data_IF_612281860796
#
_entry.id   IF_612281860796
#
_cell.length_a   1.000
_cell.length_b   1.000
_cell.length_c   1.000
_cell.angle_alpha   90.00
_cell.angle_beta   90.00
_cell.angle_gamma   90.00
#
_symmetry.space_group_name_H-M   'P 1'
#
loop_
_entity.id
_entity.type
_entity.pdbx_description
1 polymer ?
#
# COMPACT_ATOMS: atom_id res chain seq x y z
N UNK A 1 -15.52 7.48 24.22
CA UNK A 1 -14.54 7.04 23.13
C UNK A 1 -15.42 6.05 22.72
N UNK A 2 -16.02 5.62 21.61
CA UNK A 2 -16.48 4.39 21.23
C UNK A 2 -16.41 4.09 19.67
N UNK A 3 -16.29 5.39 18.86
CA UNK A 3 -16.74 5.26 17.31
C UNK A 3 -15.98 5.22 16.29
N UNK A 4 -14.42 5.70 16.87
CA UNK A 4 -13.18 6.09 16.01
C UNK A 4 -12.86 5.15 14.95
N UNK A 5 -12.70 3.77 15.32
CA UNK A 5 -12.53 2.53 14.43
C UNK A 5 -13.48 2.20 14.01
N UNK A 6 -14.95 2.36 13.97
CA UNK A 6 -15.50 2.10 12.38
C UNK A 6 -15.62 3.10 11.90
N UNK A 7 -15.62 4.14 12.19
CA UNK A 7 -15.07 5.27 10.96
C UNK A 7 -13.99 5.25 9.87
N UNK A 8 -12.96 5.02 10.63
CA UNK A 8 -11.84 5.07 9.89
C UNK A 8 -11.67 3.48 9.33
N UNK A 9 -12.00 2.46 9.53
CA UNK A 9 -12.86 1.53 8.86
C UNK A 9 -13.92 1.35 7.55
N UNK A 10 -14.12 2.18 7.65
CA UNK A 10 -15.17 2.57 6.56
C UNK A 10 -14.69 3.44 5.27
N UNK A 11 -13.66 4.14 6.05
CA UNK A 11 -12.83 5.25 5.53
C UNK A 11 -12.05 4.23 4.15
N UNK A 12 -11.57 3.37 4.93
CA UNK A 12 -10.04 2.71 4.32
C UNK A 12 -10.48 1.55 2.87
N UNK A 13 -12.16 1.21 3.33
CA UNK A 13 -12.89 0.43 2.23
C UNK A 13 -13.72 1.88 0.92
N UNK A 14 -13.38 2.71 1.54
CA UNK A 14 -13.91 3.75 0.58
C UNK A 14 -12.46 4.27 -0.47
N UNK A 15 -11.25 3.89 -0.08
CA UNK A 15 -10.60 4.41 -0.72
C UNK A 15 -9.62 3.54 -1.63
N UNK A 16 -10.49 2.01 -1.83
CA UNK A 16 -9.70 1.54 -2.92
C UNK A 16 -8.54 0.79 -2.91
N UNK A 17 -8.06 0.77 -1.96
CA UNK A 17 -6.76 -0.58 -1.81
C UNK A 17 -7.37 -1.28 -1.22
N UNK A 18 -7.30 -2.30 -1.80
CA UNK A 18 -7.56 -4.06 -1.44
C UNK A 18 -6.39 -4.39 -0.14
N UNK A 19 -7.20 -4.23 1.09
CA UNK A 19 -6.68 -4.56 2.45
C UNK A 19 -6.78 -5.02 2.05
N UNK A 20 -5.94 -6.63 2.76
CA UNK A 20 -6.00 -8.00 3.09
C UNK A 20 -6.80 -8.33 3.80
N UNK A 21 -7.84 -8.88 3.96
CA UNK A 21 -8.85 -9.40 5.05
C UNK A 21 -8.04 -9.88 6.29
N UNK A 22 -6.91 -10.30 5.97
CA UNK A 22 -6.09 -10.65 7.12
C UNK A 22 -5.85 -9.57 8.23
N UNK A 23 -5.29 -8.99 7.76
CA UNK A 23 -5.34 -7.30 8.48
C UNK A 23 -6.96 -6.72 9.25
N UNK A 24 -7.58 -6.94 8.87
CA UNK A 24 -9.19 -6.92 9.39
C UNK A 24 -9.19 -7.33 10.50
N UNK A 25 -8.87 -9.07 10.69
CA UNK A 25 -9.26 -10.08 11.40
C UNK A 25 -8.36 -9.63 12.27
N UNK A 26 -6.89 -9.26 12.00
CA UNK A 26 -5.68 -9.33 13.36
C UNK A 26 -6.03 -7.73 13.97
N UNK A 27 -6.42 -6.89 13.24
CA UNK A 27 -6.99 -5.24 13.84
C UNK A 27 -8.29 -5.69 14.96
N UNK A 28 -9.26 -6.62 14.08
CA UNK A 28 -10.47 -6.53 15.03
C UNK A 28 -9.82 -7.47 16.38
N UNK A 29 -8.94 -8.65 16.39
CA UNK A 29 -9.10 -9.65 17.32
C UNK A 29 -8.38 -8.87 18.71
N UNK A 30 -7.01 -7.90 18.08
CA UNK A 30 -6.39 -6.87 18.95
C UNK A 30 -7.15 -5.42 19.52
N UNK A 31 -8.34 -4.78 18.92
CA UNK A 31 -9.18 -4.27 19.93
C UNK A 31 -9.90 -4.85 20.42
N UNK A 32 -10.62 -5.83 20.99
CA UNK A 32 -11.30 -7.11 21.27
C UNK A 32 -10.68 -7.41 22.52
N UNK A 33 -9.40 -7.64 22.44
CA UNK A 33 -8.10 -7.80 23.58
C UNK A 33 -7.76 -6.25 24.14
N UNK A 34 -7.49 -5.37 23.79
CA UNK A 34 -7.46 -4.07 24.57
C UNK A 34 -8.58 -3.46 25.22
N UNK A 35 -10.23 -4.00 24.38
CA UNK A 35 -11.31 -3.24 24.88
C UNK A 35 -11.36 -4.57 26.36
N UNK A 36 -11.26 -5.47 26.08
CA UNK A 36 -11.51 -6.59 27.80
C UNK A 36 -10.40 -5.90 28.71
N UNK A 37 -8.85 -5.51 28.02
CA UNK A 37 -8.21 -5.09 29.59
C UNK A 37 -8.46 -3.58 30.03
N UNK A 38 -9.13 -2.59 29.43
CA UNK A 38 -9.27 -1.60 29.23
C UNK A 38 -10.78 -1.52 30.60
N UNK A 39 -11.47 -2.34 30.08
CA UNK A 39 -12.45 -2.99 30.83
C UNK A 39 -12.27 -3.61 32.24
N UNK A 40 -10.95 -4.40 32.28
CA UNK A 40 -10.69 -4.82 33.74
C UNK A 40 -9.77 -4.04 34.49
N UNK A 41 -9.01 -2.96 33.85
CA UNK A 41 -8.29 -2.16 34.54
C UNK A 41 -9.00 -0.90 34.70
N UNK A 42 -10.55 -0.57 34.47
CA UNK A 42 -11.09 0.46 34.93
C UNK A 42 -11.81 0.26 36.41
N UNK A 43 -12.25 -1.66 36.69
CA UNK A 43 -12.43 -2.35 37.27
C UNK A 43 -11.54 -1.92 38.77
N UNK A 44 -10.47 -2.46 38.30
CA UNK A 44 -9.35 -1.88 38.98
C UNK A 44 -8.92 -0.30 39.79
N UNK A 45 -9.26 0.77 38.98
CA UNK A 45 -9.29 2.10 39.12
C UNK A 45 -10.35 2.44 40.43
N UNK A 46 -11.47 1.76 40.40
CA UNK A 46 -12.59 1.90 41.11
C UNK A 46 -11.84 1.37 42.45
N UNK A 47 -11.63 0.62 42.77
CA UNK A 47 -11.24 0.32 44.28
C UNK A 47 -10.05 1.18 44.95
N UNK A 48 -9.45 1.66 43.86
CA UNK A 48 -7.86 2.44 44.24
C UNK A 48 -7.94 3.96 45.02
N UNK A 49 -9.43 4.79 44.78
CA UNK A 49 -9.57 6.12 44.93
C UNK A 49 -9.98 6.79 46.36
N UNK A 50 -9.60 5.40 47.30
CA UNK A 50 -10.07 6.12 48.51
C UNK A 50 -8.82 6.80 49.31
N UNK A 51 -7.60 6.78 48.67
CA UNK A 51 -6.13 7.50 49.41
C UNK A 51 -5.68 9.14 48.31
N UNK A 52 -4.89 10.03 49.55
CA UNK A 52 -4.80 11.22 48.67
C UNK A 52 -4.11 11.72 47.43
N UNK A 53 -4.49 11.22 46.10
CA UNK A 53 -3.38 11.39 45.21
C UNK A 53 -3.62 13.23 44.65
N UNK A 54 -1.94 13.54 44.85
CA UNK A 54 -2.15 14.63 44.68
C UNK A 54 -2.70 15.98 43.06
N UNK A 55 -3.07 16.53 42.76
CA UNK A 55 -3.73 16.85 41.58
C UNK A 55 -3.06 16.85 40.22
N UNK A 56 -1.94 16.71 40.38
CA UNK A 56 -0.66 16.92 39.14
C UNK A 56 -0.65 15.91 38.60
N UNK A 57 -0.77 14.90 39.46
CA UNK A 57 -0.16 13.49 39.19
C UNK A 57 -1.29 12.98 37.85
N UNK A 58 -2.59 13.20 38.19
CA UNK A 58 -3.54 13.23 37.73
C UNK A 58 -3.72 13.85 36.28
N UNK A 59 -3.52 15.10 36.27
CA UNK A 59 -3.44 15.69 35.01
C UNK A 59 -2.21 15.20 34.23
N UNK A 60 -1.27 14.60 34.61
CA UNK A 60 -0.59 14.39 33.46
C UNK A 60 -0.49 13.68 32.64
N UNK A 61 -0.77 12.43 33.61
CA UNK A 61 -1.34 10.57 33.28
C UNK A 61 -2.82 11.14 31.69
N UNK A 62 -3.89 12.16 31.83
CA UNK A 62 -4.48 12.32 30.96
C UNK A 62 -4.34 12.81 29.45
N UNK A 63 -3.27 14.19 30.09
CA UNK A 63 -2.88 14.98 29.27
C UNK A 63 -2.23 14.06 28.02
N UNK A 64 -1.17 12.90 29.14
CA UNK A 64 -0.22 11.93 27.89
C UNK A 64 -1.23 11.25 27.19
N UNK A 65 -2.56 10.35 27.53
CA UNK A 65 -3.98 9.90 27.16
C UNK A 65 -4.24 10.45 26.21
N UNK A 66 -4.64 11.61 26.52
CA UNK A 66 -5.42 12.31 25.46
C UNK A 66 -4.20 12.86 24.04
N UNK A 67 -2.59 12.99 24.35
CA UNK A 67 -1.91 12.85 23.31
C UNK A 67 -1.42 12.02 22.48
N UNK A 68 -1.62 10.43 22.91
CA UNK A 68 -1.52 9.01 22.18
C UNK A 68 -2.76 8.98 21.29
N UNK A 69 -3.90 8.85 22.15
CA UNK A 69 -5.24 9.03 21.43
C UNK A 69 -4.84 9.96 20.07
N UNK A 70 -5.03 11.48 20.45
CA UNK A 70 -4.47 12.22 19.33
C UNK A 70 -2.91 11.79 18.04
N UNK A 71 -2.36 11.19 18.32
CA UNK A 71 -1.25 10.63 17.50
C UNK A 71 -1.77 9.40 16.88
N UNK A 72 -2.43 8.49 17.31
CA UNK A 72 -2.76 7.53 17.14
C UNK A 72 -4.20 8.14 15.83
N UNK A 73 -4.89 8.76 15.87
CA UNK A 73 -6.07 9.70 15.32
C UNK A 73 -5.04 10.00 13.74
N UNK A 74 -3.96 10.41 13.88
CA UNK A 74 -3.67 11.49 12.98
C UNK A 74 -2.96 10.27 12.36
N UNK A 75 -1.60 9.35 12.49
CA UNK A 75 -1.31 8.37 12.15
C UNK A 75 -2.10 7.57 11.49
N UNK A 76 -3.55 7.46 11.80
CA UNK A 76 -4.82 6.31 11.12
C UNK A 76 -5.15 7.21 9.98
N UNK A 77 -5.54 8.35 10.21
CA UNK A 77 -5.55 9.38 9.00
C UNK A 77 -4.59 9.88 8.01
N UNK A 78 -3.13 9.77 8.31
CA UNK A 78 -2.09 9.80 7.45
C UNK A 78 -1.39 8.35 6.89
N UNK A 79 -2.34 7.12 7.12
CA UNK A 79 -1.69 5.95 6.38
C UNK A 79 -1.14 5.25 7.27
N UNK A 80 0.07 6.01 7.88
CA UNK A 80 0.71 5.73 8.51
C UNK A 80 1.04 4.53 9.40
N UNK A 81 -0.32 4.08 10.04
CA UNK A 81 -0.48 3.16 11.11
C UNK A 81 -0.04 1.79 10.41
N UNK A 82 0.09 1.43 9.02
CA UNK A 82 0.45 0.70 7.77
C UNK A 82 1.72 0.26 8.27
N UNK A 83 2.18 1.19 8.41
CA UNK A 83 3.75 1.35 8.77
C UNK A 83 4.41 0.23 9.55
N UNK A 84 4.70 -0.76 9.76
CA UNK A 84 5.55 -1.20 11.11
C UNK A 84 6.64 -0.61 12.55
N UNK A 85 7.25 0.32 11.14
CA UNK A 85 7.80 1.38 12.25
C UNK A 85 7.14 2.13 13.45
N UNK A 86 6.23 2.41 13.02
CA UNK A 86 5.46 3.68 13.44
C UNK A 86 4.74 2.71 14.61
N UNK A 87 3.57 1.86 14.01
CA UNK A 87 3.51 0.34 14.99
C UNK A 87 4.19 -0.27 16.49
N UNK A 88 5.30 -0.35 15.88
CA UNK A 88 6.61 -0.33 16.91
C UNK A 88 7.18 0.56 17.93
N UNK A 89 7.00 2.00 17.22
CA UNK A 89 7.42 2.86 18.17
C UNK A 89 6.29 3.19 19.17
N UNK A 90 5.42 3.12 18.93
CA UNK A 90 3.40 3.07 20.02
C UNK A 90 4.20 1.79 20.95
N UNK A 91 3.82 0.88 20.59
CA UNK A 91 4.60 -0.05 21.66
C UNK A 91 5.36 -0.01 22.22
N UNK A 92 6.53 0.51 22.12
CA UNK A 92 8.10 0.95 22.66
C UNK A 92 7.60 2.52 23.36
N UNK A 93 6.42 3.04 23.36
CA UNK A 93 6.07 4.33 23.93
C UNK A 93 5.19 3.76 25.65
N UNK A 94 4.28 2.69 25.10
CA UNK A 94 3.85 2.01 25.89
C UNK A 94 4.32 1.57 26.85
N UNK A 95 5.27 0.09 26.34
CA UNK A 95 6.03 -0.19 26.96
C UNK A 95 7.11 0.71 28.51
N UNK A 96 7.38 1.82 27.59
CA UNK A 96 8.67 2.65 28.43
C UNK A 96 7.28 3.21 29.78
N UNK A 97 6.01 3.43 29.31
CA UNK A 97 4.83 3.81 30.18
C UNK A 97 4.68 3.14 31.32
N UNK A 98 4.61 1.79 30.94
CA UNK A 98 4.13 1.03 31.75
C UNK A 98 5.29 0.12 32.75
N UNK A 99 6.46 0.37 32.44
CA UNK A 99 7.70 0.39 33.37
C UNK A 99 8.25 1.22 34.15
N UNK A 100 7.63 2.91 33.82
CA UNK A 100 7.90 3.93 34.62
C UNK A 100 7.07 4.17 35.90
N UNK A 101 5.64 2.79 36.06
CA UNK A 101 4.68 3.37 36.43
C UNK A 101 4.74 2.22 38.24
N UNK A 102 5.87 2.15 38.52
CA UNK A 102 6.39 1.35 39.62
C UNK A 102 6.54 2.46 40.95
N UNK A 103 5.51 2.12 41.52
CA UNK A 103 5.34 3.68 43.44
C UNK A 103 6.81 3.23 43.72
N UNK A 104 7.33 4.29 43.85
CA UNK A 104 8.34 4.81 45.00
C UNK A 104 7.85 4.83 46.24
N UNK A 105 6.82 3.76 46.54
CA UNK A 105 5.96 3.76 48.06
C UNK A 105 7.07 2.62 49.20
N UNK A 106 8.37 2.36 48.02
CA UNK A 106 9.22 1.42 49.06
C UNK A 106 9.93 2.25 50.09
N UNK A 107 9.99 3.35 50.54
CA UNK A 107 10.82 4.45 51.01
C UNK A 107 10.41 4.53 52.70
N UNK A 108 9.20 4.60 53.03
CA UNK A 108 8.60 4.93 54.21
C UNK A 108 7.37 4.36 54.66
N UNK A 109 7.53 3.47 55.86
CA UNK A 109 7.49 3.18 57.01
C UNK A 109 8.26 2.10 58.02
N UNK A 110 8.76 2.94 58.78
CA UNK A 110 9.74 1.69 59.77
C UNK A 110 8.28 1.35 60.81
N UNK A 111 7.46 1.03 60.43
CA UNK A 111 6.56 0.23 61.84
C UNK A 111 6.32 -1.72 61.65
N UNK A 112 6.59 -1.93 62.60
CA UNK A 112 6.14 -2.31 64.09
C UNK A 112 5.71 -4.29 63.59
N UNK A 113 6.77 -5.11 64.04
CA UNK A 113 7.09 -6.28 63.32
C UNK A 113 5.62 -7.51 63.95
N UNK A 114 4.75 -6.87 64.66
CA UNK A 114 3.61 -7.97 64.88
C UNK A 114 2.34 -8.25 64.22
N UNK A 115 1.92 -7.72 63.02
CA UNK A 115 0.39 -7.88 62.34
C UNK A 115 0.77 -8.44 60.83
N UNK A 116 2.15 -8.76 60.86
CA UNK A 116 2.46 -10.03 59.30
C UNK A 116 2.27 -11.25 58.83
N UNK A 117 1.42 -11.25 59.89
CA UNK A 117 0.64 -13.17 59.75
C UNK A 117 -0.56 -13.16 59.65
N UNK A 118 -0.93 -13.17 58.01
CA UNK A 118 -1.85 -14.26 57.11
C UNK A 118 -2.71 -13.34 55.97
N UNK A 119 -2.66 -14.01 54.77
CA UNK A 119 -3.70 -13.43 53.70
C UNK A 119 -2.82 -12.44 52.94
N UNK A 120 -1.12 -12.45 52.67
CA UNK A 120 -0.66 -11.67 52.03
C UNK A 120 -1.16 -12.65 50.54
N UNK A 121 -2.01 -12.35 49.30
CA UNK A 121 -2.33 -12.22 48.34
C UNK A 121 -1.25 -12.17 47.39
N UNK A 122 -0.40 -12.97 46.83
CA UNK A 122 1.00 -13.55 45.93
C UNK A 122 0.00 -12.87 44.63
N UNK A 123 -1.29 -12.60 44.35
CA UNK A 123 -1.58 -11.59 42.86
C UNK A 123 -0.57 -10.67 42.41
N UNK A 124 0.07 -10.90 41.05
CA UNK A 124 0.59 -9.80 40.19
C UNK A 124 1.34 -9.37 39.58
N UNK A 125 2.89 -10.12 40.00
CA UNK A 125 3.78 -10.28 39.52
C UNK A 125 4.38 -11.12 38.70
N UNK A 126 3.62 -12.53 37.88
CA UNK A 126 3.63 -13.19 37.00
C UNK A 126 3.31 -12.78 36.04
N UNK A 127 2.02 -11.53 35.85
CA UNK A 127 1.08 -11.62 33.95
C UNK A 127 2.44 -10.84 33.75
N UNK A 128 3.02 -9.47 34.45
CA UNK A 128 4.01 -8.36 33.44
C UNK A 128 5.34 -9.26 32.84
N UNK A 129 5.95 -10.20 33.18
CA UNK A 129 6.82 -10.68 32.43
C UNK A 129 6.47 -11.73 31.76
N UNK A 130 5.49 -12.49 31.56
CA UNK A 130 4.73 -13.20 30.81
C UNK A 130 4.45 -12.90 29.71
N UNK A 131 3.33 -11.40 29.95
CA UNK A 131 2.80 -10.48 28.63
C UNK A 131 4.39 -9.85 28.37
N UNK A 132 5.33 -9.35 28.87
CA UNK A 132 6.60 -9.08 27.89
C UNK A 132 7.52 -9.88 27.06
N UNK A 133 7.22 -10.83 27.48
CA UNK A 133 7.81 -11.90 26.77
C UNK A 133 6.45 -12.56 25.52
N UNK A 134 5.58 -12.69 25.72
CA UNK A 134 4.69 -13.03 24.55
C UNK A 134 5.11 -11.61 23.50
N UNK A 135 4.79 -10.44 24.19
CA UNK A 135 5.33 -9.29 23.41
C UNK A 135 6.49 -9.26 22.60
N UNK A 136 7.24 -9.62 22.84
CA UNK A 136 9.12 -9.64 22.42
C UNK A 136 9.00 -10.57 21.55
N UNK A 137 8.28 -11.95 21.73
CA UNK A 137 8.11 -13.04 20.77
C UNK A 137 7.40 -13.00 19.71
N UNK A 138 5.89 -11.78 19.98
CA UNK A 138 5.40 -11.23 18.75
C UNK A 138 6.32 -10.13 17.99
N UNK A 139 6.41 -9.20 18.55
CA UNK A 139 7.96 -8.30 17.99
C UNK A 139 8.78 -8.75 17.02
N UNK A 140 9.15 -9.94 17.37
CA UNK A 140 10.62 -10.66 16.68
C UNK A 140 10.02 -11.50 15.57
N UNK A 141 8.57 -11.74 15.55
CA UNK A 141 7.57 -12.92 14.49
C UNK A 141 7.89 -11.94 13.59
N UNK A 142 6.76 -10.54 14.15
CA UNK A 142 6.78 -9.73 12.97
C UNK A 142 7.80 -8.91 12.41
N UNK A 143 9.08 -9.03 12.86
CA UNK A 143 10.41 -8.70 12.42
C UNK A 143 10.59 -9.57 10.81
N UNK A 144 10.65 -11.22 11.25
CA UNK A 144 10.94 -11.87 10.21
C UNK A 144 10.13 -12.52 9.79
N UNK A 145 8.55 -12.13 9.68
CA UNK A 145 7.86 -12.84 8.35
C UNK A 145 7.20 -11.35 7.82
N UNK A 146 7.34 -10.34 7.91
CA UNK A 146 7.00 -9.14 7.53
C UNK A 146 8.04 -7.75 7.57
N UNK A 147 8.99 -7.65 8.03
CA UNK A 147 9.65 -6.32 7.99
C UNK A 147 10.77 -6.61 7.66
N UNK A 148 11.63 -7.70 7.64
CA UNK A 148 12.97 -8.15 7.32
C UNK A 148 12.86 -8.26 5.58
N UNK A 149 11.37 -9.59 5.07
CA UNK A 149 11.30 -9.70 4.13
C UNK A 149 11.00 -8.44 2.63
N UNK A 150 10.42 -7.40 3.47
CA UNK A 150 9.83 -6.49 2.69
C UNK A 150 11.14 -5.02 2.63
N UNK A 151 11.97 -5.48 3.44
CA UNK A 151 13.13 -4.34 3.56
C UNK A 151 14.64 -4.89 2.75
N UNK A 152 14.70 -6.61 2.52
CA UNK A 152 15.14 -7.71 1.33
C UNK A 152 14.95 -7.37 0.48
N UNK A 153 13.65 -7.03 0.27
CA UNK A 153 12.66 -7.05 -1.53
C UNK A 153 13.42 -5.49 -1.64
N UNK A 154 13.01 -4.67 -1.09
CA UNK A 154 13.26 -3.09 -1.22
C UNK A 154 14.76 -2.75 -1.66
N UNK A 155 16.09 -3.58 -0.88
CA UNK A 155 17.24 -3.36 -1.15
C UNK A 155 17.69 -4.08 -2.15
N UNK A 156 17.06 -4.99 -2.63
CA UNK A 156 17.29 -5.69 -3.92
C UNK A 156 16.73 -4.96 -4.91
N UNK A 157 15.83 -4.24 -5.18
CA UNK A 157 15.09 -3.43 -5.95
C UNK A 157 15.82 -2.00 -6.66
N UNK A 158 16.33 -1.67 -5.72
CA UNK A 158 17.16 -0.31 -5.28
C UNK A 158 18.53 -0.61 -6.12
N UNK A 159 19.45 -1.95 -5.66
CA UNK A 159 20.77 -2.62 -6.63
C UNK A 159 20.20 -2.66 -8.04
N UNK A 160 19.03 -3.38 -7.94
CA UNK A 160 18.60 -4.05 -8.91
C UNK A 160 18.33 -2.68 -10.23
N UNK A 161 17.52 -1.48 -9.71
CA UNK A 161 17.36 -0.21 -10.86
C UNK A 161 18.97 0.42 -10.32
N UNK A 162 19.88 0.43 -10.17
CA UNK A 162 21.37 0.80 -9.99
C UNK A 162 21.83 -0.15 -10.99
N UNK A 163 21.87 -0.91 -11.48
CA UNK A 163 22.31 -2.22 -12.21
C UNK A 163 21.88 -1.86 -13.31
N UNK A 164 20.35 -1.47 -13.54
CA UNK A 164 19.66 -1.43 -14.70
C UNK A 164 19.70 -0.22 -15.55
N UNK A 165 20.41 0.82 -14.61
CA UNK A 165 20.26 2.25 -15.00
C UNK A 165 21.95 2.23 -15.50
N UNK A 166 22.78 1.26 -15.54
CA UNK A 166 24.06 1.40 -15.93
C UNK A 166 24.43 0.44 -17.18
N UNK A 167 22.85 -0.20 -17.64
CA UNK A 167 22.90 -1.23 -18.96
C UNK A 167 22.96 -2.35 -18.94
N UNK A 168 23.08 -3.00 -17.45
CA UNK A 168 23.56 -3.98 -16.77
C UNK A 168 21.98 -4.81 -16.97
N UNK A 169 21.44 -5.76 -17.83
CA UNK A 169 20.67 -5.67 -17.75
C UNK A 169 20.06 -7.27 -17.31
N UNK A 170 21.00 -8.34 -17.32
CA UNK A 170 20.65 -9.21 -16.75
C UNK A 170 21.28 -9.62 -14.83
N UNK A 171 22.25 -9.04 -15.11
CA UNK A 171 22.36 -8.31 -13.12
C UNK A 171 20.99 -7.69 -12.54
N UNK A 172 20.70 -6.72 -13.21
CA UNK A 172 19.54 -6.53 -12.70
C UNK A 172 18.24 -7.03 -12.82
N UNK A 173 18.02 -8.36 -13.65
CA UNK A 173 17.07 -9.32 -13.76
C UNK A 173 17.59 -10.25 -12.17
N UNK A 174 18.26 -10.80 -12.37
CA UNK A 174 18.61 -11.13 -10.78
C UNK A 174 18.56 -11.12 -9.47
N UNK A 175 19.02 -9.60 -9.65
CA UNK A 175 18.67 -8.76 -8.44
C UNK A 175 16.91 -8.64 -8.04
N UNK A 176 16.21 -8.16 -9.29
CA UNK A 176 14.92 -8.42 -9.29
C UNK A 176 13.96 -9.66 -8.67
N UNK A 177 14.64 -11.01 -9.61
CA UNK A 177 14.29 -12.25 -8.90
C UNK A 177 15.05 -12.60 -7.32
N UNK A 178 15.76 -12.01 -7.04
CA UNK A 178 16.07 -11.78 -5.71
C UNK A 178 15.11 -11.05 -4.67
N UNK A 179 14.69 -10.07 -5.15
CA UNK A 179 13.47 -9.37 -4.46
C UNK A 179 11.81 -9.97 -4.54
N UNK A 180 11.71 -10.77 -5.56
CA UNK A 180 10.49 -11.74 -5.78
C UNK A 180 10.47 -12.53 -5.22
N UNK A 181 11.96 -13.17 -4.66
CA UNK A 181 12.09 -14.49 -3.67
C UNK A 181 12.02 -13.96 -2.08
N UNK A 182 12.69 -12.82 -1.93
CA UNK A 182 12.48 -11.43 -0.77
C UNK A 182 11.23 -11.43 -0.11
N UNK A 183 10.40 -11.17 -1.02
CA UNK A 183 8.68 -10.50 -0.90
C UNK A 183 7.94 -11.37 -1.82
N UNK A 184 7.25 -12.11 -2.26
CA UNK A 184 6.54 -13.17 -3.19
C UNK A 184 5.38 -12.31 -3.24
N UNK A 185 4.64 -11.10 -2.49
CA UNK A 185 3.55 -10.96 -2.19
C UNK A 185 3.94 -8.97 -3.28
N UNK A 186 4.96 -9.01 -3.35
CA UNK A 186 5.25 -7.89 -3.91
C UNK A 186 5.44 -7.66 -5.52
N UNK A 187 4.89 -6.55 -6.01
CA UNK A 187 4.13 -6.71 -7.16
C UNK A 187 5.47 -5.98 -8.02
N UNK A 188 5.93 -5.17 -7.13
CA UNK A 188 7.09 -4.53 -8.29
C UNK A 188 8.37 -5.24 -8.60
N UNK A 189 8.44 -5.92 -7.72
CA UNK A 189 9.61 -7.02 -8.54
C UNK A 189 9.07 -8.14 -10.00
N UNK A 190 7.87 -8.14 -9.96
CA UNK A 190 7.14 -8.77 -11.53
C UNK A 190 7.41 -7.57 -12.50
N UNK A 191 7.03 -6.64 -12.31
CA UNK A 191 6.57 -5.24 -12.89
C UNK A 191 8.18 -4.94 -13.66
N UNK A 192 9.19 -5.01 -12.75
CA UNK A 192 10.60 -4.65 -12.97
C UNK A 192 11.18 -5.58 -13.97
N UNK A 193 10.43 -7.04 -13.72
CA UNK A 193 11.25 -7.97 -14.77
C UNK A 193 10.25 -8.47 -15.95
N UNK A 194 9.14 -7.57 -16.09
CA UNK A 194 8.64 -7.76 -17.19
C UNK A 194 9.11 -6.48 -18.10
N UNK A 195 9.59 -5.63 -17.71
CA UNK A 195 10.10 -3.79 -18.24
C UNK A 195 11.67 -4.24 -19.14
N UNK A 196 12.68 -5.80 -17.44
CA UNK A 196 13.77 -6.00 -18.34
C UNK A 196 13.28 -6.68 -19.61
N UNK A 197 12.37 -8.11 -19.70
CA UNK A 197 11.84 -8.67 -20.61
C UNK A 197 11.82 -8.25 -21.89
N UNK A 198 10.54 -6.78 -21.66
CA UNK A 198 10.34 -6.37 -22.80
C UNK A 198 11.52 -5.35 -23.42
N UNK A 199 12.53 -4.35 -22.74
CA UNK A 199 13.59 -4.05 -23.20
C UNK A 199 14.25 -4.92 -23.96
N UNK A 200 14.75 -5.99 -23.23
CA UNK A 200 15.39 -6.99 -24.06
C UNK A 200 14.90 -7.19 -25.60
N UNK A 201 13.30 -7.42 -25.41
CA UNK A 201 13.19 -7.97 -26.84
C UNK A 201 13.04 -6.64 -27.50
N UNK A 202 13.03 -5.19 -26.75
CA UNK A 202 13.05 -3.90 -28.35
C UNK A 202 14.55 -4.21 -28.87
N UNK A 203 15.49 -4.52 -28.46
CA UNK A 203 16.87 -4.75 -28.93
C UNK A 203 16.82 -6.02 -29.43
N UNK A 204 16.59 -7.02 -29.34
CA UNK A 204 16.70 -8.39 -30.19
C UNK A 204 15.79 -8.95 -30.81
N UNK A 205 14.58 -8.16 -30.70
CA UNK A 205 13.01 -9.02 -31.36
C UNK A 205 13.23 -10.50 -31.31
N UNK A 206 13.85 -11.20 -30.05
CA UNK A 206 13.87 -12.34 -29.56
C UNK A 206 11.80 -12.58 -29.33
N UNK A 207 11.59 -13.78 -29.50
CA UNK A 207 9.47 -13.68 -29.32
C UNK A 207 10.17 -14.23 -28.05
N UNK A 208 10.87 -14.80 -27.49
CA UNK A 208 10.79 -16.02 -25.79
C UNK A 208 11.06 -14.18 -24.96
N UNK A 209 11.20 -13.70 -25.21
CA UNK A 209 11.83 -11.77 -24.38
C UNK A 209 10.40 -10.99 -24.46
N UNK A 210 9.76 -11.53 -25.61
CA UNK A 210 8.13 -10.79 -25.47
C UNK A 210 7.08 -11.43 -24.25
N UNK A 211 7.10 -12.96 -24.88
CA UNK A 211 6.33 -13.63 -24.21
C UNK A 211 7.11 -13.81 -22.77
N UNK A 212 7.83 -13.96 -22.33
CA UNK A 212 8.01 -13.87 -20.70
C UNK A 212 7.65 -12.22 -20.06
N UNK A 213 7.87 -11.28 -20.88
CA UNK A 213 7.39 -9.76 -20.56
C UNK A 213 5.84 -9.75 -20.29
N UNK A 214 5.11 -10.47 -21.33
CA UNK A 214 3.58 -10.87 -21.80
C UNK A 214 3.32 -11.45 -20.26
N UNK A 215 3.42 -12.84 -20.29
CA UNK A 215 3.30 -13.25 -19.16
C UNK A 215 3.33 -12.95 -18.14
N UNK A 216 4.23 -12.40 -17.81
CA UNK A 216 4.40 -11.70 -16.41
C UNK A 216 3.85 -10.34 -15.88
N UNK A 217 3.06 -9.72 -17.01
CA UNK A 217 2.11 -8.68 -17.35
C UNK A 217 0.94 -9.09 -17.04
N UNK A 218 0.18 -10.76 -17.32
CA UNK A 218 -0.85 -10.80 -17.33
C UNK A 218 -1.14 -11.64 -16.04
N UNK A 219 0.13 -12.37 -15.06
CA UNK A 219 0.21 -12.69 -14.02
C UNK A 219 0.00 -11.08 -12.99
N UNK A 220 0.74 -10.34 -13.13
CA UNK A 220 -0.11 -8.66 -12.28
C UNK A 220 -1.16 -8.39 -12.62
N UNK A 221 -1.93 -8.51 -13.96
CA UNK A 221 -3.30 -7.98 -14.39
C UNK A 221 -4.10 -9.17 -13.51
N UNK A 222 -4.01 -10.55 -13.17
CA UNK A 222 -5.18 -11.27 -12.57
C UNK A 222 -4.88 -11.00 -10.93
N UNK A 223 -3.83 -10.69 -10.49
CA UNK A 223 -3.43 -10.30 -9.12
C UNK A 223 -4.13 -8.98 -8.87
N UNK A 224 -3.91 -8.13 -9.53
CA UNK A 224 -4.62 -6.68 -9.58
C UNK A 224 -5.77 -6.29 -10.77
N UNK A 225 -6.46 -7.08 -10.65
CA UNK A 225 -8.07 -6.71 -11.52
C UNK A 225 -8.58 -6.11 -11.84
N UNK A 226 -8.61 -4.80 -10.69
CA UNK A 226 -8.89 -3.31 -10.93
C UNK A 226 -7.95 -2.16 -11.33
N UNK A 227 -6.40 -2.82 -11.21
CA UNK A 227 -5.70 -1.39 -11.80
C UNK A 227 -5.96 -1.59 -13.02
N UNK A 228 -5.88 -0.12 -13.69
CA UNK A 228 -5.48 0.10 -14.85
C UNK A 228 -4.40 -0.33 -15.60
N UNK A 229 -3.14 -0.07 -15.12
CA UNK A 229 -1.25 0.32 -14.99
C UNK A 229 -0.68 -1.59 -15.84
N UNK A 230 -1.58 -2.51 -15.23
CA UNK A 230 -1.02 -3.96 -16.14
C UNK A 230 -2.00 -3.96 -17.04
N UNK A 231 -2.76 -3.62 -17.89
CA UNK A 231 -3.37 -3.48 -18.62
C UNK A 231 -2.95 -2.49 -20.03
N UNK A 232 -2.72 -1.20 -19.10
CA UNK A 232 -1.94 -0.11 -20.31
C UNK A 232 -0.38 -0.87 -20.51
N UNK A 233 0.41 -1.45 -19.86
CA UNK A 233 1.51 -1.91 -19.86
C UNK A 233 1.34 -3.38 -21.19
N UNK A 234 0.51 -3.59 -20.79
CA UNK A 234 0.40 -4.68 -21.99
C UNK A 234 -0.24 -4.26 -23.65
N UNK A 235 -0.82 -3.13 -23.71
CA UNK A 235 -1.23 -2.10 -24.63
C UNK A 235 -0.19 -1.84 -25.53
N UNK A 236 1.09 -1.41 -24.65
CA UNK A 236 2.09 -0.53 -24.71
C UNK A 236 3.20 -1.80 -25.37
N UNK A 237 2.97 -2.95 -24.76
CA UNK A 237 3.78 -4.21 -25.21
C UNK A 237 3.55 -4.62 -26.41
N UNK A 238 1.79 -4.95 -26.47
CA UNK A 238 1.80 -5.29 -27.97
C UNK A 238 1.45 -4.59 -29.04
N UNK A 239 1.67 -3.13 -28.77
CA UNK A 239 1.71 -1.96 -29.71
C UNK A 239 3.30 -1.83 -30.35
N UNK A 240 3.53 -1.95 -29.50
CA UNK A 240 5.59 -1.95 -29.70
C UNK A 240 5.96 -3.33 -30.88
N UNK A 241 4.95 -4.47 -30.47
CA UNK A 241 5.17 -5.49 -31.54
C UNK A 241 4.42 -5.67 -32.56
N UNK A 242 3.38 -4.92 -32.66
CA UNK A 242 2.80 -4.55 -34.05
C UNK A 242 3.57 -3.70 -34.79
N UNK A 243 4.01 -2.74 -34.20
CA UNK A 243 5.38 -1.29 -35.10
C UNK A 243 6.00 -2.20 -35.68
N UNK A 244 6.61 -3.37 -35.38
CA UNK A 244 7.75 -3.89 -35.48
C UNK A 244 7.50 -5.11 -36.43
N UNK A 245 6.45 -5.86 -36.53
CA UNK A 245 5.53 -7.14 -37.30
C UNK A 245 4.85 -6.90 -38.17
N UNK A 246 4.52 -5.51 -38.03
CA UNK A 246 3.11 -5.41 -39.03
C UNK A 246 2.05 -6.28 -38.57
N UNK A 247 1.62 -7.16 -37.80
CA UNK A 247 0.76 -8.13 -37.97
C UNK A 247 -0.45 -7.46 -36.68
N UNK A 248 -1.54 -7.52 -37.92
CA UNK A 248 -2.66 -7.01 -37.36
C UNK A 248 -3.32 -7.87 -36.15
N UNK A 249 -2.58 -9.30 -35.82
CA UNK A 249 -3.13 -9.90 -34.65
C UNK A 249 -2.73 -8.94 -33.20
N UNK A 250 -1.51 -8.80 -33.04
CA UNK A 250 -0.81 -7.91 -32.48
C UNK A 250 -1.34 -6.52 -31.71
N UNK A 251 -2.31 -5.63 -33.28
CA UNK A 251 -2.74 -4.62 -32.96
C UNK A 251 -3.91 -5.04 -32.52
N UNK A 252 -4.73 -5.67 -32.80
CA UNK A 252 -6.00 -6.49 -31.97
C UNK A 252 -5.69 -6.54 -30.51
N UNK A 253 -4.19 -7.20 -30.17
CA UNK A 253 -4.48 -7.64 -28.77
C UNK A 253 -3.78 -6.20 -27.93
N UNK A 254 -3.63 -5.39 -28.70
CA UNK A 254 -3.28 -4.15 -27.92
C UNK A 254 -4.51 -3.19 -27.96
N UNK A 255 -5.87 -3.45 -28.85
CA UNK A 255 -7.04 -2.39 -28.69
C UNK A 255 -7.41 -3.05 -27.22
N UNK A 256 -7.81 -4.82 -27.56
CA UNK A 256 -7.84 -5.32 -26.06
C UNK A 256 -7.22 -4.55 -24.69
N UNK A 257 -6.23 -5.14 -24.58
CA UNK A 257 -5.47 -4.41 -23.28
C UNK A 257 -5.58 -2.83 -23.12
N UNK A 258 -5.53 -2.02 -23.79
CA UNK A 258 -6.11 -0.80 -23.98
C UNK A 258 -7.67 -0.70 -23.73
N UNK A 259 -8.48 -1.37 -24.22
CA UNK A 259 -10.28 -1.13 -23.96
C UNK A 259 -10.12 -1.75 -22.26
N UNK A 260 -9.39 -3.07 -21.84
CA UNK A 260 -9.56 -3.16 -20.61
C UNK A 260 -8.62 -2.10 -19.45
N UNK A 261 -7.74 -1.55 -19.98
CA UNK A 261 -7.40 -0.43 -18.88
C UNK A 261 -8.47 0.55 -19.10
N UNK A 262 -9.37 1.25 -19.74
CA UNK A 262 -10.06 2.49 -20.23
C UNK A 262 -10.96 1.75 -19.50
N UNK A 263 -11.60 1.25 -19.71
CA UNK A 263 -12.63 0.15 -18.40
C UNK A 263 -12.28 0.74 -17.07
N UNK A 264 -10.99 0.54 -17.01
CA UNK A 264 -10.61 0.46 -15.30
C UNK A 264 -10.50 2.13 -14.74
N UNK A 265 -10.01 2.85 -15.94
CA UNK A 265 -9.99 4.09 -15.52
C UNK A 265 -10.22 5.57 -16.77
N UNK A 266 -11.67 5.39 -17.06
CA UNK A 266 -12.60 5.81 -18.02
C UNK A 266 -12.56 7.50 -18.29
N UNK A 267 -11.89 8.32 -17.40
CA UNK A 267 -11.55 9.60 -17.27
C UNK A 267 -10.37 9.97 -17.40
N UNK A 268 -9.49 9.58 -18.07
CA UNK A 268 -7.90 9.95 -18.35
C UNK A 268 -7.47 9.76 -19.56
N UNK A 269 -7.65 10.85 -20.37
CA UNK A 269 -6.91 11.60 -21.51
C UNK A 269 -5.94 10.50 -21.85
N UNK A 270 -4.72 10.43 -21.41
CA UNK A 270 -3.58 9.74 -21.85
C UNK A 270 -4.18 8.30 -22.48
N UNK A 271 -4.67 7.72 -21.51
CA UNK A 271 -5.34 6.04 -21.78
C UNK A 271 -6.30 5.89 -23.24
N UNK A 272 -7.37 6.76 -23.13
CA UNK A 272 -8.39 7.20 -23.83
C UNK A 272 -7.07 7.11 -25.49
N UNK A 273 -6.15 8.20 -25.69
CA UNK A 273 -5.93 8.78 -26.50
C UNK A 273 -4.66 7.39 -27.18
N UNK A 274 -4.07 6.59 -26.01
CA UNK A 274 -3.55 5.35 -26.65
C UNK A 274 -4.60 3.97 -26.85
N UNK A 275 -5.50 4.03 -26.61
CA UNK A 275 -6.71 3.42 -27.20
C UNK A 275 -7.21 3.78 -28.53
N UNK A 276 -7.21 4.66 -28.53
CA UNK A 276 -8.04 5.31 -29.92
C UNK A 276 -6.66 5.32 -30.95
N UNK A 277 -5.51 5.30 -30.30
CA UNK A 277 -3.89 4.87 -30.98
C UNK A 277 -4.18 3.58 -31.86
N UNK A 278 -4.65 2.93 -31.20
CA UNK A 278 -4.90 1.13 -31.02
C UNK A 278 -5.66 0.95 -32.32
N UNK A 279 -6.65 1.55 -32.09
CA UNK A 279 -7.99 1.24 -32.44
C UNK A 279 -8.07 1.97 -33.82
N UNK A 280 -7.19 2.91 -34.01
CA UNK A 280 -6.57 3.53 -35.57
C UNK A 280 -5.78 2.43 -36.77
N UNK A 281 -4.77 2.11 -35.89
CA UNK A 281 -3.80 1.25 -35.96
C UNK A 281 -3.86 -0.37 -36.59
N UNK A 282 -5.15 -0.79 -36.03
CA UNK A 282 -6.37 -1.99 -36.38
C UNK A 282 -6.73 -1.92 -37.56
N UNK A 283 -7.30 -0.50 -38.05
CA UNK A 283 -8.64 -0.30 -38.70
C UNK A 283 -9.52 -0.25 -38.81
N UNK A 284 -9.74 -0.19 -36.91
CA UNK A 284 -11.00 -0.03 -36.22
C UNK A 284 -11.38 1.62 -36.07
N UNK A 285 -12.14 2.19 -37.61
CA UNK A 285 -11.95 3.79 -37.61
C UNK A 285 -12.74 4.10 -36.54
N UNK A 286 -14.30 3.73 -36.70
CA UNK A 286 -15.68 4.53 -35.42
C UNK A 286 -14.92 4.27 -33.94
N UNK A 287 -14.51 2.79 -33.67
CA UNK A 287 -13.67 3.09 -32.08
C UNK A 287 -12.86 4.17 -31.65
N UNK A 288 -11.88 4.26 -32.95
CA UNK A 288 -10.63 5.07 -32.88
C UNK A 288 -11.09 6.67 -32.96
N UNK A 289 -12.49 7.03 -33.59
CA UNK A 289 -12.87 8.15 -33.29
C UNK A 289 -13.68 8.90 -31.89
N UNK A 290 -14.23 7.83 -31.67
CA UNK A 290 -14.98 7.82 -30.37
C UNK A 290 -13.90 8.14 -29.17
N UNK A 291 -13.07 7.34 -29.14
CA UNK A 291 -12.16 7.41 -27.97
C UNK A 291 -11.32 8.89 -27.94
N UNK A 292 -11.00 9.35 -29.27
CA UNK A 292 -10.17 10.55 -29.67
C UNK A 292 -11.08 11.54 -29.69
N UNK A 293 -12.27 11.64 -29.82
CA UNK A 293 -13.32 12.43 -28.87
C UNK A 293 -13.35 12.11 -27.74
N UNK A 294 -13.63 11.74 -26.91
CA UNK A 294 -13.48 11.13 -25.77
C UNK A 294 -11.90 11.54 -24.80
N UNK A 295 -10.80 11.60 -25.82
CA UNK A 295 -9.53 11.59 -25.00
C UNK A 295 -9.50 13.09 -25.32
N UNK A 296 -10.02 14.07 -25.90
CA UNK A 296 -10.12 15.53 -26.71
C UNK A 296 -10.56 16.26 -25.33
N UNK A 297 -12.23 15.90 -24.92
CA UNK A 297 -13.22 16.43 -24.49
C UNK A 297 -12.56 16.01 -22.73
N UNK A 298 -12.17 15.34 -22.16
CA UNK A 298 -11.22 14.84 -21.11
C UNK A 298 -9.79 15.52 -20.91
N UNK A 299 -8.80 16.21 -21.81
CA UNK A 299 -8.24 16.88 -21.93
C UNK A 299 -8.80 18.44 -21.67
N UNK A 300 -9.58 18.97 -22.00
CA UNK A 300 -10.52 20.37 -22.07
C UNK A 300 -10.41 20.16 -20.79
N UNK A 301 -11.15 19.31 -19.95
CA UNK A 301 -11.95 19.20 -18.90
C UNK A 301 -10.53 19.38 -17.84
N UNK A 302 -9.50 19.04 -18.37
CA UNK A 302 -8.28 18.86 -17.29
C UNK A 302 -7.65 20.03 -17.28
N UNK A 303 -8.10 20.90 -18.26
CA UNK A 303 -7.02 22.01 -18.78
C UNK A 303 -8.01 23.24 -17.78
N UNK A 304 -9.45 23.23 -18.06
CA UNK A 304 -10.29 24.00 -16.82
C UNK A 304 -10.13 23.74 -16.15
N UNK A 305 -9.57 22.48 -15.09
CA UNK A 305 -9.50 22.45 -14.00
C UNK A 305 -7.97 22.50 -13.41
N UNK A 306 -7.35 22.76 -14.06
CA UNK A 306 -5.96 23.15 -14.10
C UNK A 306 -5.08 21.95 -13.59
N UNK A 307 -5.19 21.00 -14.36
CA UNK A 307 -4.42 19.82 -13.31
C UNK A 307 -3.43 19.21 -15.12
N UNK A 308 -2.57 19.89 -14.86
CA UNK A 308 -1.74 20.42 -15.36
C UNK A 308 -0.31 19.26 -15.68
N UNK A 309 -0.44 18.09 -14.52
CA UNK A 309 0.03 16.59 -14.60
C UNK A 309 -0.69 15.67 -15.62
N UNK A 310 -1.85 16.05 -16.08
CA UNK A 310 -3.02 15.19 -16.84
C UNK A 310 -3.15 15.93 -18.10
N UNK A 311 -2.71 16.58 -18.56
CA UNK A 311 -3.02 17.25 -19.96
C UNK A 311 -1.49 16.27 -20.81
N UNK A 312 -2.51 15.56 -22.14
CA UNK A 312 -2.01 15.60 -23.35
C UNK A 312 -1.32 16.44 -24.22
N UNK A 313 0.03 15.79 -24.28
CA UNK A 313 1.00 16.48 -24.81
C UNK A 313 0.66 17.32 -26.40
N UNK A 314 0.98 18.33 -26.95
CA UNK A 314 0.21 19.02 -27.77
C UNK A 314 0.27 18.12 -29.33
N UNK A 315 1.48 17.07 -29.87
CA UNK A 315 1.65 16.40 -30.57
C UNK A 315 0.20 15.42 -30.25
N UNK A 316 -0.35 15.13 -29.33
CA UNK A 316 -1.16 13.83 -29.14
C UNK A 316 -2.22 14.39 -29.41
N UNK A 317 -2.22 15.22 -28.37
CA UNK A 317 -3.69 16.32 -28.59
C UNK A 317 -3.89 16.68 -30.22
N UNK A 318 -3.19 17.29 -31.24
CA UNK A 318 -3.18 17.36 -32.51
C UNK A 318 -3.64 16.08 -33.14
N UNK A 319 -3.06 14.79 -32.63
CA UNK A 319 -3.49 13.58 -33.52
C UNK A 319 -5.14 13.17 -33.22
N UNK A 320 -4.97 13.35 -31.96
CA UNK A 320 -6.56 13.21 -30.92
C UNK A 320 -7.78 13.89 -32.08
N UNK A 321 -7.47 15.59 -31.99
CA UNK A 321 -8.26 16.05 -32.95
C UNK A 321 -8.71 15.45 -34.22
N UNK A 322 -7.44 15.10 -34.80
CA UNK A 322 -7.35 14.85 -36.50
C UNK A 322 -8.42 13.20 -36.82
N UNK A 323 -8.11 12.83 -35.34
CA UNK A 323 -8.92 11.23 -35.35
C UNK A 323 -10.46 11.34 -35.25
N UNK A 324 -10.11 12.29 -34.33
CA UNK A 324 -11.56 12.91 -33.86
C UNK A 324 -12.70 13.14 -34.97
N UNK A 325 -12.10 14.07 -36.01
CA UNK A 325 -13.16 14.76 -37.12
C UNK A 325 -13.42 13.52 -37.95
N UNK A 326 -14.44 14.23 -38.41
CA UNK A 326 -15.33 13.40 -39.48
C UNK A 326 -14.67 13.35 -40.86
N UNK A 327 -14.40 12.21 -41.49
CA UNK A 327 -13.76 12.41 -42.95
C UNK A 327 -14.52 13.51 -43.66
N UNK A 328 -14.13 14.03 -44.28
CA UNK A 328 -14.26 15.06 -44.90
C UNK A 328 -14.77 14.46 -46.08
N UNK A 329 -16.27 14.62 -46.46
CA UNK A 329 -16.69 14.35 -47.60
C UNK A 329 -15.65 14.27 -49.10
N UNK A 330 -15.54 13.60 -49.68
CA UNK A 330 -14.22 13.91 -50.66
C UNK A 330 -15.40 14.56 -51.81
N UNK A 331 -14.87 16.02 -52.72
CA UNK A 331 -15.70 16.77 -53.35
C UNK A 331 -15.07 16.51 -54.59
#
# INVERSE_FOLDING_TARGET
MGLAFPLSAVGTELMGHGTDERLWWLGGIWWGVWLVWVLISKRSMTEQTSSADCPQTVAARWSLEAANVALLVHLLGAGGIAMPAITQLLWLVWMLRTASSEPAVAARDEKSPSELASGGVKAGRFPVRVMALVAGGLCVLCWWTATMPELLCRTSLQIGDAEWGRGQTAAASERYLDASRADPYAIEPLERLADVSFQRWQVTHADHDFEESEKRLEVIATVLPFASRPFRRLGQAWMARFEHSGDAQDATRAVEAYSAAVERYPHHAVQLSEWATACDQAGLIEPAREAARRAVRQDDLNQLAGHTDKFLDGPTRRRMERLAAEPSEPN
#
